data_IF_107150367574
#
_entry.id   IF_107150367574
#
_cell.length_a   1.000
_cell.length_b   1.000
_cell.length_c   1.000
_cell.angle_alpha   90.00
_cell.angle_beta   90.00
_cell.angle_gamma   90.00
#
_symmetry.space_group_name_H-M   'P 1'
#
loop_
_entity.id
_entity.type
_entity.pdbx_description
1 polymer ?
#
# COMPACT_ATOMS: atom_id res chain seq x y z
N UNK A 1 -28.50 16.46 -36.33
CA UNK A 1 -27.38 16.55 -36.14
C UNK A 1 -27.26 15.83 -34.21
N UNK A 2 -26.39 14.60 -33.97
CA UNK A 2 -26.43 14.09 -32.52
C UNK A 2 -24.94 14.47 -31.84
N UNK A 3 -25.31 15.65 -30.74
CA UNK A 3 -24.54 16.09 -30.51
C UNK A 3 -24.01 15.58 -29.00
N UNK A 4 -24.93 14.55 -28.51
CA UNK A 4 -24.60 13.90 -27.20
C UNK A 4 -23.29 13.04 -27.15
N UNK A 5 -22.57 12.78 -28.45
CA UNK A 5 -21.08 12.03 -28.21
C UNK A 5 -20.20 13.08 -27.47
N UNK A 6 -20.58 14.10 -27.96
CA UNK A 6 -19.59 15.19 -27.97
C UNK A 6 -19.37 15.82 -25.84
N UNK A 7 -20.07 15.05 -25.65
CA UNK A 7 -20.87 15.56 -24.14
C UNK A 7 -19.45 14.37 -22.88
N UNK A 8 -19.23 15.37 -22.11
CA UNK A 8 -18.22 14.84 -21.41
C UNK A 8 -19.02 13.51 -20.33
N UNK A 9 -20.54 14.22 -19.85
CA UNK A 9 -21.50 12.91 -19.56
C UNK A 9 -22.06 11.93 -20.43
N UNK A 10 -21.62 11.69 -21.21
CA UNK A 10 -22.26 10.79 -22.09
C UNK A 10 -21.52 9.67 -21.56
N UNK A 11 -22.84 8.40 -21.36
CA UNK A 11 -22.70 7.13 -20.60
C UNK A 11 -21.91 6.25 -21.41
N UNK A 12 -21.92 6.33 -22.63
CA UNK A 12 -21.05 5.16 -23.54
C UNK A 12 -19.48 6.11 -24.07
N UNK A 13 -18.99 6.92 -23.49
CA UNK A 13 -18.10 7.64 -23.49
C UNK A 13 -16.71 6.75 -22.71
N UNK A 14 -15.98 6.32 -23.70
CA UNK A 14 -14.65 5.37 -23.40
C UNK A 14 -14.06 5.89 -21.16
N UNK A 15 -13.96 7.27 -21.72
CA UNK A 15 -13.68 7.52 -20.32
C UNK A 15 -14.38 7.56 -19.01
N UNK A 16 -15.73 7.19 -19.39
CA UNK A 16 -17.08 7.12 -18.72
C UNK A 16 -17.08 5.89 -18.55
N UNK A 17 -17.04 5.27 -18.98
CA UNK A 17 -16.82 3.26 -18.83
C UNK A 17 -15.89 3.07 -18.55
N UNK A 18 -14.37 3.75 -18.41
CA UNK A 18 -13.01 3.27 -17.97
C UNK A 18 -13.15 3.77 -16.13
N UNK A 19 -14.03 5.12 -15.80
CA UNK A 19 -14.43 5.11 -14.40
C UNK A 19 -15.04 4.28 -13.67
N UNK A 20 -16.70 4.13 -14.66
CA UNK A 20 -17.36 3.03 -13.82
C UNK A 20 -16.65 1.76 -13.70
N UNK A 21 -15.92 1.20 -14.64
CA UNK A 21 -15.02 0.11 -14.41
C UNK A 21 -13.84 -0.09 -13.59
N UNK A 22 -13.65 1.16 -12.94
CA UNK A 22 -12.75 1.07 -11.90
C UNK A 22 -13.54 1.46 -10.29
N UNK A 23 -14.35 1.55 -10.18
CA UNK A 23 -15.00 2.31 -9.07
C UNK A 23 -15.81 0.51 -8.97
N UNK A 24 -16.03 -0.11 -9.35
CA UNK A 24 -17.09 -1.30 -10.06
C UNK A 24 -15.45 -2.26 -9.33
N UNK A 25 -14.47 -2.28 -9.67
CA UNK A 25 -13.49 -3.19 -9.52
C UNK A 25 -12.73 -2.87 -7.91
N UNK A 26 -12.76 -1.44 -8.04
CA UNK A 26 -12.80 -0.84 -6.19
C UNK A 26 -13.79 -1.43 -5.06
N UNK A 27 -14.86 -1.18 -5.70
CA UNK A 27 -15.90 -1.82 -4.63
C UNK A 27 -16.13 -3.45 -4.61
N UNK A 28 -15.78 -4.17 -5.60
CA UNK A 28 -15.14 -5.55 -5.51
C UNK A 28 -13.75 -5.72 -4.24
N UNK A 29 -13.05 -5.20 -4.81
CA UNK A 29 -11.82 -5.26 -4.16
C UNK A 29 -12.17 -5.13 -2.20
N UNK A 30 -12.95 -4.05 -2.57
CA UNK A 30 -13.43 -3.66 -0.95
C UNK A 30 -14.42 -4.85 0.13
N UNK A 31 -15.49 -5.45 -0.72
CA UNK A 31 -15.99 -6.59 -0.61
C UNK A 31 -15.20 -7.86 -0.21
N UNK A 32 -14.30 -8.18 -1.08
CA UNK A 32 -13.85 -9.35 -1.21
C UNK A 32 -12.34 -9.26 0.06
N UNK A 33 -12.13 -7.87 0.36
CA UNK A 33 -11.40 -7.87 1.52
C UNK A 33 -12.13 -7.93 2.83
N UNK A 34 -13.16 -7.47 3.02
CA UNK A 34 -14.23 -7.43 4.16
C UNK A 34 -14.66 -8.85 4.09
N UNK A 35 -15.04 -9.97 2.99
CA UNK A 35 -15.66 -11.16 3.67
C UNK A 35 -14.18 -11.90 3.87
N UNK A 36 -12.89 -11.88 3.73
CA UNK A 36 -11.35 -12.11 4.07
C UNK A 36 -11.66 -11.88 5.31
N UNK A 37 -11.49 -10.73 5.80
CA UNK A 37 -11.51 -10.13 6.60
C UNK A 37 -12.66 -10.86 8.06
N UNK A 38 -13.79 -11.32 7.78
CA UNK A 38 -14.94 -11.82 7.97
C UNK A 38 -14.60 -13.81 8.41
N UNK A 39 -13.81 -14.17 7.26
CA UNK A 39 -13.74 -15.47 7.34
C UNK A 39 -12.71 -15.82 8.35
N UNK A 40 -11.52 -14.76 8.30
CA UNK A 40 -10.25 -14.72 8.84
C UNK A 40 -11.06 -15.17 10.44
N UNK A 41 -11.41 -13.68 10.39
CA UNK A 41 -12.13 -13.86 12.32
C UNK A 41 -13.12 -14.73 12.54
N UNK A 42 -14.04 -15.05 11.79
CA UNK A 42 -14.70 -16.59 11.90
C UNK A 42 -13.64 -17.76 12.24
N UNK A 43 -12.68 -18.07 11.81
CA UNK A 43 -11.58 -19.26 11.51
C UNK A 43 -11.28 -19.15 13.08
N UNK A 44 -10.26 -17.89 13.55
CA UNK A 44 -10.01 -17.59 14.44
C UNK A 44 -10.51 -17.79 16.02
N UNK A 45 -12.23 -17.02 15.93
CA UNK A 45 -12.65 -17.06 16.67
C UNK A 45 -13.35 -18.87 17.18
N UNK A 46 -13.72 -19.39 15.96
CA UNK A 46 -13.65 -21.16 16.29
C UNK A 46 -12.59 -21.66 16.72
N UNK A 47 -11.23 -21.36 16.45
CA UNK A 47 -9.70 -21.89 16.83
C UNK A 47 -10.26 -21.60 18.42
N UNK A 48 -10.63 -20.12 18.64
CA UNK A 48 -10.34 -19.74 20.76
C UNK A 48 -11.21 -20.66 20.96
N UNK A 49 -12.49 -21.01 20.74
CA UNK A 49 -13.14 -21.49 21.15
C UNK A 49 -13.19 -23.30 21.50
N UNK A 50 -12.32 -23.99 20.39
CA UNK A 50 -11.35 -25.07 20.77
C UNK A 50 -10.59 -24.79 21.54
N UNK A 51 -9.95 -23.98 21.43
CA UNK A 51 -8.80 -23.96 22.86
C UNK A 51 -9.38 -23.63 24.34
N UNK A 52 -10.26 -22.69 24.13
CA UNK A 52 -10.85 -22.71 26.15
C UNK A 52 -11.28 -24.31 25.89
N UNK A 53 -12.29 -24.77 25.19
CA UNK A 53 -12.67 -26.33 25.65
C UNK A 53 -11.45 -27.02 25.71
N UNK A 54 -10.37 -27.26 25.36
CA UNK A 54 -9.58 -27.68 25.42
C UNK A 54 -8.83 -27.28 27.37
N UNK A 55 -8.55 -26.51 27.14
CA UNK A 55 -8.48 -25.89 28.27
C UNK A 55 -9.03 -26.05 29.54
N UNK A 56 -10.37 -26.06 29.72
CA UNK A 56 -11.32 -26.45 30.76
C UNK A 56 -11.27 -28.08 30.66
N UNK A 57 -11.26 -29.06 29.44
CA UNK A 57 -10.77 -30.53 30.02
C UNK A 57 -9.35 -30.70 30.45
N UNK A 58 -8.79 -29.60 30.55
CA UNK A 58 -6.94 -30.26 31.09
C UNK A 58 -7.20 -29.83 32.38
N UNK A 59 -8.05 -28.66 32.74
CA UNK A 59 -8.59 -27.90 34.14
C UNK A 59 -9.15 -29.56 34.96
N UNK A 60 -10.61 -29.67 34.22
CA UNK A 60 -11.04 -30.84 34.77
C UNK A 60 -10.76 -32.48 34.87
N UNK A 61 -9.45 -32.55 33.79
CA UNK A 61 -9.05 -33.88 34.39
C UNK A 61 -7.83 -33.55 34.57
N UNK A 62 -7.55 -33.36 35.70
CA UNK A 62 -6.48 -32.90 36.59
C UNK A 62 -5.16 -33.72 36.43
N UNK A 63 -4.44 -33.06 35.27
CA UNK A 63 -2.86 -34.12 34.93
C UNK A 63 -2.51 -35.39 35.66
N UNK A 64 -2.37 -35.76 34.86
CA UNK A 64 -2.07 -37.49 34.52
C UNK A 64 -0.68 -36.91 33.63
N UNK A 65 0.11 -36.50 34.32
CA UNK A 65 1.87 -36.28 33.93
C UNK A 65 2.52 -37.79 33.71
N UNK A 66 1.84 -38.65 32.79
CA UNK A 66 2.77 -39.80 32.92
C UNK A 66 3.17 -39.85 31.82
N UNK A 67 4.25 -39.12 31.23
CA UNK A 67 5.50 -39.88 30.40
C UNK A 67 4.77 -40.71 29.19
N UNK A 68 4.37 -39.82 28.34
CA UNK A 68 4.44 -40.37 26.85
C UNK A 68 5.82 -39.65 26.18
N UNK A 69 6.78 -40.12 26.36
CA UNK A 69 7.46 -39.92 25.42
C UNK A 69 6.92 -39.47 24.42
N UNK A 70 7.68 -38.29 23.66
CA UNK A 70 7.20 -37.31 22.51
C UNK A 70 6.79 -37.76 21.35
N UNK A 71 5.84 -38.08 21.22
CA UNK A 71 5.02 -38.97 19.84
C UNK A 71 4.89 -37.66 19.22
N UNK A 72 5.59 -36.92 18.49
CA UNK A 72 5.13 -36.06 17.02
C UNK A 72 4.24 -36.88 16.87
N UNK A 73 2.86 -36.42 17.04
CA UNK A 73 1.25 -36.32 16.13
C UNK A 73 1.82 -37.36 14.79
N UNK A 74 1.76 -38.65 14.98
CA UNK A 74 2.18 -39.32 13.27
C UNK A 74 1.22 -38.87 12.49
N UNK A 75 2.00 -37.94 11.27
CA UNK A 75 1.21 -37.47 10.74
C UNK A 75 1.67 -38.55 9.45
N UNK A 76 -0.17 -39.58 9.33
CA UNK A 76 -0.03 -40.76 8.76
C UNK A 76 -0.29 -40.32 7.31
N UNK A 77 -0.12 -38.83 6.78
CA UNK A 77 -0.30 -38.58 5.53
C UNK A 77 0.72 -37.82 5.11
N UNK A 78 2.06 -37.20 6.21
CA UNK A 78 3.05 -37.05 5.37
C UNK A 78 4.25 -37.70 4.14
N UNK A 79 4.27 -38.44 4.38
CA UNK A 79 4.33 -39.55 3.26
C UNK A 79 3.52 -39.90 1.84
N UNK A 80 2.00 -38.83 2.43
CA UNK A 80 1.14 -39.09 1.28
C UNK A 80 1.35 -37.12 0.55
N UNK A 81 2.17 -36.21 1.58
CA UNK A 81 1.97 -35.15 1.18
C UNK A 81 2.85 -34.67 -0.04
N UNK A 82 4.33 -35.42 0.43
CA UNK A 82 5.29 -35.42 -0.31
C UNK A 82 5.62 -36.13 -1.78
N UNK A 83 4.61 -37.17 -1.67
CA UNK A 83 4.12 -37.76 -2.87
C UNK A 83 2.99 -37.27 -3.56
N UNK A 84 2.08 -36.47 -3.46
CA UNK A 84 0.78 -36.19 -3.80
C UNK A 84 0.69 -34.63 -4.33
N UNK A 85 2.20 -34.59 -4.55
CA UNK A 85 2.19 -33.06 -5.35
C UNK A 85 1.53 -33.20 -6.91
N UNK A 86 0.39 -32.82 -7.15
CA UNK A 86 -0.19 -33.06 -8.77
C UNK A 86 0.88 -32.32 -9.53
N UNK A 87 0.96 -32.81 -9.95
CA UNK A 87 2.26 -32.92 -11.36
C UNK A 87 1.58 -31.74 -12.16
N UNK A 88 0.83 -31.39 -12.75
CA UNK A 88 0.11 -30.68 -13.44
C UNK A 88 -0.03 -29.63 -12.73
N UNK A 89 -0.44 -29.49 -10.98
CA UNK A 89 -0.69 -28.15 -10.47
C UNK A 89 0.51 -27.40 -10.29
N UNK A 90 1.85 -28.30 -10.08
CA UNK A 90 3.21 -27.61 -10.31
C UNK A 90 3.57 -27.09 -11.52
N UNK A 91 3.14 -27.63 -12.47
CA UNK A 91 3.40 -27.13 -13.85
C UNK A 91 2.85 -26.00 -14.23
N UNK A 92 1.27 -26.11 -13.77
CA UNK A 92 0.54 -24.69 -14.06
C UNK A 92 1.38 -23.45 -13.29
N UNK A 93 1.32 -23.88 -11.95
CA UNK A 93 2.48 -22.90 -11.08
C UNK A 93 3.36 -22.51 -11.72
N UNK A 94 3.95 -23.22 -12.66
CA UNK A 94 5.27 -22.61 -13.12
C UNK A 94 5.26 -22.25 -14.71
N UNK A 95 3.97 -22.32 -15.15
CA UNK A 95 3.58 -21.73 -16.61
C UNK A 95 2.83 -20.46 -15.86
N UNK A 96 2.57 -20.05 -15.09
CA UNK A 96 1.90 -18.77 -14.81
C UNK A 96 3.08 -18.08 -14.19
N UNK A 97 4.12 -18.24 -13.44
CA UNK A 97 5.18 -17.90 -13.06
C UNK A 97 6.13 -17.34 -14.42
N UNK A 98 6.04 -18.29 -15.30
CA UNK A 98 6.86 -18.14 -16.23
C UNK A 98 6.25 -17.56 -17.15
N UNK A 99 4.97 -17.11 -17.36
CA UNK A 99 4.21 -16.20 -18.32
C UNK A 99 4.31 -15.15 -17.69
N UNK A 100 4.32 -15.08 -16.49
CA UNK A 100 4.36 -13.19 -15.33
C UNK A 100 6.02 -13.17 -15.44
N UNK A 101 6.52 -13.81 -15.59
CA UNK A 101 8.29 -13.73 -16.19
C UNK A 101 8.13 -12.83 -17.23
N UNK A 102 8.06 -13.73 -18.02
CA UNK A 102 7.59 -13.35 -19.63
C UNK A 102 7.19 -11.75 -20.18
N UNK A 103 6.32 -11.72 -19.48
CA UNK A 103 5.19 -10.50 -19.04
C UNK A 103 5.68 -9.24 -18.66
N UNK A 104 6.88 -9.13 -17.78
CA UNK A 104 7.79 -8.44 -16.99
C UNK A 104 9.25 -7.98 -17.71
N UNK A 105 9.29 -9.54 -18.39
CA UNK A 105 11.03 -9.45 -18.81
C UNK A 105 10.75 -9.22 -20.28
N UNK A 106 9.71 -9.56 -21.62
CA UNK A 106 8.98 -8.57 -22.60
C UNK A 106 10.18 -7.40 -22.89
N UNK A 107 9.86 -6.39 -21.56
CA UNK A 107 10.76 -4.93 -21.87
C UNK A 107 11.95 -5.09 -21.33
N UNK A 108 12.41 -6.16 -20.99
CA UNK A 108 13.83 -6.19 -20.26
C UNK A 108 14.56 -7.18 -21.78
N UNK A 109 14.19 -8.10 -22.00
CA UNK A 109 15.51 -8.97 -22.96
C UNK A 109 15.21 -8.83 -24.05
N UNK A 110 14.87 -7.59 -24.52
CA UNK A 110 14.32 -6.99 -26.69
C UNK A 110 15.63 -6.51 -26.25
N UNK A 111 17.09 -7.17 -26.35
CA UNK A 111 17.86 -6.95 -26.81
C UNK A 111 17.94 -6.92 -28.36
N UNK A 112 18.97 -6.05 -29.17
CA UNK A 112 19.27 -5.71 -30.77
C UNK A 112 18.91 -6.60 -31.79
N UNK A 113 18.24 -7.45 -31.91
CA UNK A 113 18.11 -8.72 -33.00
C UNK A 113 16.66 -8.52 -33.40
N UNK A 114 15.80 -8.05 -32.77
CA UNK A 114 14.41 -7.73 -33.22
C UNK A 114 14.33 -6.17 -33.91
N UNK A 115 14.79 -5.00 -32.94
CA UNK A 115 14.92 -3.56 -33.37
C UNK A 115 16.24 -3.72 -34.02
N UNK A 116 16.42 -3.60 -35.22
CA UNK A 116 17.97 -3.44 -36.28
C UNK A 116 18.48 -2.30 -35.96
N UNK A 117 20.14 -2.47 -36.02
CA UNK A 117 20.80 -1.18 -35.51
C UNK A 117 20.14 0.59 -35.33
N UNK A 118 20.08 0.55 -34.03
CA UNK A 118 19.38 1.77 -33.74
C UNK A 118 19.45 2.94 -34.75
N UNK A 119 19.21 4.19 -35.23
CA UNK A 119 19.15 5.18 -36.00
C UNK A 119 20.75 5.72 -35.80
N UNK A 120 21.14 6.17 -34.45
CA UNK A 120 22.32 6.58 -34.36
C UNK A 120 23.54 5.59 -34.28
N UNK A 121 23.71 4.35 -34.44
CA UNK A 121 24.52 3.32 -35.17
C UNK A 121 24.95 3.33 -36.60
N UNK A 122 24.01 4.27 -37.63
CA UNK A 122 24.35 4.11 -39.06
C UNK A 122 25.13 5.72 -39.16
N UNK A 123 26.92 5.15 -38.79
CA UNK A 123 27.35 6.39 -39.49
C UNK A 123 27.98 5.74 -40.71
N UNK A 124 27.19 6.06 -41.78
CA UNK A 124 27.48 6.08 -42.61
C UNK A 124 26.78 6.61 -43.82
N UNK A 125 27.04 7.36 -44.28
CA UNK A 125 26.09 8.47 -44.74
C UNK A 125 25.61 7.44 -46.32
N UNK A 126 23.94 7.41 -46.14
CA UNK A 126 23.09 7.01 -47.32
C UNK A 126 23.48 8.20 -48.36
N UNK A 127 24.25 8.09 -49.56
CA UNK A 127 24.51 8.84 -50.45
C UNK A 127 23.09 9.36 -51.38
N UNK A 128 21.85 9.24 -50.94
CA UNK A 128 21.03 10.04 -51.60
C UNK A 128 20.95 11.40 -51.52
N UNK A 129 21.81 12.30 -50.60
CA UNK A 129 21.55 13.47 -50.85
C UNK A 129 23.08 14.23 -50.53
N UNK A 130 23.69 13.74 -51.86
CA UNK A 130 24.67 15.38 -52.04
C UNK A 130 24.34 16.50 -52.55
N UNK A 131 24.23 17.17 -51.23
CA UNK A 131 23.99 18.37 -51.93
C UNK A 131 25.18 19.11 -51.84
N UNK A 132 24.86 19.52 -53.24
CA UNK A 132 25.90 20.25 -54.61
C UNK A 132 26.12 21.98 -54.09
N UNK A 133 25.42 22.08 -53.48
CA UNK A 133 25.42 23.69 -52.21
C UNK A 133 26.95 23.42 -51.15
N UNK A 134 27.16 22.48 -50.90
CA UNK A 134 28.00 22.57 -49.32
C UNK A 134 29.44 22.64 -50.22
N UNK A 135 30.14 23.92 -50.11
CA UNK A 135 30.95 24.20 -50.20
C UNK A 135 32.27 23.42 -49.16
N UNK A 136 33.18 22.52 -49.64
CA UNK A 136 33.93 21.82 -48.77
C UNK A 136 34.98 22.92 -48.15
N UNK A 137 34.66 23.48 -46.95
CA UNK A 137 35.31 24.17 -45.98
C UNK A 137 36.62 23.11 -45.75
N UNK A 138 37.78 22.86 -46.70
CA UNK A 138 39.07 22.31 -46.24
C UNK A 138 39.58 22.83 -44.77
N UNK A 139 39.78 22.72 -43.85
CA UNK A 139 40.34 23.46 -42.78
C UNK A 139 42.03 23.53 -43.14
N UNK A 140 42.67 24.96 -43.37
CA UNK A 140 44.06 24.75 -43.02
C UNK A 140 44.85 24.04 -42.09
N UNK A 141 45.61 23.08 -42.60
CA UNK A 141 46.84 22.18 -41.48
C UNK A 141 47.27 23.02 -40.89
N UNK A 142 46.79 23.15 -39.28
CA UNK A 142 47.72 24.70 -38.11
C UNK A 142 46.55 25.12 -37.32
N UNK A 143 45.57 25.06 -37.05
CA UNK A 143 44.94 25.02 -36.53
C UNK A 143 43.46 24.78 -35.78
N UNK A 144 43.83 24.17 -34.60
CA UNK A 144 42.06 23.67 -33.81
C UNK A 144 43.39 23.76 -32.50
N UNK A 145 43.48 24.29 -31.72
CA UNK A 145 44.11 23.94 -30.22
C UNK A 145 42.50 23.51 -29.35
N UNK A 146 42.18 22.45 -29.56
CA UNK A 146 41.24 22.27 -28.60
C UNK A 146 41.35 22.41 -27.08
N UNK A 147 40.96 23.91 -26.83
CA UNK A 147 41.11 23.98 -25.22
C UNK A 147 40.05 23.20 -24.61
N UNK A 148 40.22 21.96 -24.09
CA UNK A 148 39.57 21.39 -23.16
C UNK A 148 38.25 22.12 -22.08
N UNK A 149 37.52 22.85 -22.66
CA UNK A 149 36.90 23.37 -21.42
C UNK A 149 36.70 22.33 -20.33
N UNK A 150 36.81 23.11 -18.80
CA UNK A 150 36.61 22.40 -17.86
C UNK A 150 35.27 21.88 -17.41
N UNK A 151 35.05 20.78 -17.00
CA UNK A 151 33.66 20.14 -16.70
C UNK A 151 32.90 21.09 -15.98
N UNK A 152 31.78 21.43 -16.56
CA UNK A 152 31.16 22.21 -15.78
C UNK A 152 30.71 21.67 -14.26
N UNK A 153 31.01 21.96 -12.90
CA UNK A 153 30.63 21.79 -11.86
C UNK A 153 29.55 22.23 -11.37
N UNK A 154 28.05 21.89 -11.42
CA UNK A 154 26.83 22.40 -10.89
C UNK A 154 27.18 22.20 -9.67
N UNK A 155 27.18 22.85 -8.65
CA UNK A 155 26.84 23.25 -7.02
C UNK A 155 26.33 22.87 -6.07
N UNK A 156 24.93 23.08 -7.08
CA UNK A 156 23.75 22.52 -6.37
C UNK A 156 23.29 21.49 -7.34
N UNK A 157 22.69 20.28 -6.47
CA UNK A 157 21.76 19.02 -6.86
C UNK A 157 20.64 19.98 -7.21
N UNK A 158 20.32 19.44 -9.12
CA UNK A 158 18.87 20.49 -10.03
C UNK A 158 17.78 19.61 -9.15
N UNK A 159 17.79 18.57 -8.18
CA UNK A 159 16.78 17.88 -7.35
C UNK A 159 16.52 18.87 -6.53
N UNK A 160 17.31 19.23 -5.64
CA UNK A 160 16.64 20.12 -4.67
C UNK A 160 16.11 21.38 -4.32
N UNK A 161 16.47 21.95 -5.72
CA UNK A 161 15.94 22.95 -6.12
C UNK A 161 14.24 22.95 -6.39
N UNK A 162 13.69 21.87 -7.45
CA UNK A 162 12.75 21.23 -7.15
C UNK A 162 11.53 21.21 -6.39
N UNK A 163 12.49 20.28 -5.27
CA UNK A 163 11.45 20.30 -4.39
C UNK A 163 10.95 21.73 -3.18
N UNK A 164 11.36 22.87 -3.60
CA UNK A 164 10.70 23.63 -3.15
C UNK A 164 9.51 24.26 -3.36
N UNK A 165 9.13 23.79 -5.20
CA UNK A 165 8.70 24.76 -6.28
C UNK A 165 7.28 23.90 -6.79
N UNK A 166 7.15 22.26 -5.52
CA UNK A 166 6.24 21.56 -5.62
C UNK A 166 5.11 21.44 -4.89
N UNK A 167 3.93 21.55 -6.28
CA UNK A 167 2.50 22.11 -5.64
C UNK A 167 2.52 20.97 -4.33
N UNK A 168 1.46 21.52 -3.40
CA UNK A 168 1.02 20.69 -2.11
C UNK A 168 0.23 19.67 -2.47
N UNK A 169 1.14 18.16 -1.94
CA UNK A 169 0.43 16.86 -1.91
C UNK A 169 -0.71 16.46 -1.96
N UNK A 170 -1.18 15.73 -2.07
CA UNK A 170 -2.82 15.23 -2.48
C UNK A 170 -3.05 15.09 -0.70
N UNK A 171 -2.33 14.48 -0.54
CA UNK A 171 -1.99 14.20 1.53
C UNK A 171 -2.68 15.77 2.21
N UNK A 172 -1.39 15.93 1.93
CA UNK A 172 -1.37 17.91 2.12
C UNK A 172 -2.51 18.69 2.32
N UNK A 173 -3.39 18.58 1.34
CA UNK A 173 -4.22 19.14 0.85
C UNK A 173 -6.01 18.43 1.43
N UNK A 174 -5.88 17.24 1.92
CA UNK A 174 -6.93 16.56 2.63
C UNK A 174 -6.73 16.86 4.31
N UNK A 175 -5.24 17.19 4.77
CA UNK A 175 -5.17 17.33 5.78
C UNK A 175 -5.49 19.03 6.13
N UNK A 176 -5.63 19.73 5.08
CA UNK A 176 -5.88 21.12 5.75
C UNK A 176 -7.69 21.20 5.58
N UNK A 177 -7.77 20.36 4.46
CA UNK A 177 -9.59 20.51 4.50
C UNK A 177 -9.67 19.62 5.77
N UNK A 178 -9.51 18.36 6.41
CA UNK A 178 -9.64 18.01 7.39
C UNK A 178 -9.28 19.30 8.55
N UNK A 179 -8.50 19.90 8.64
CA UNK A 179 -8.47 21.17 9.65
C UNK A 179 -9.41 22.21 9.55
N UNK A 180 -9.28 22.28 8.13
CA UNK A 180 -10.60 23.88 8.07
C UNK A 180 -12.24 22.88 8.58
N UNK A 181 -12.84 21.61 8.10
CA UNK A 181 -13.81 21.33 8.83
C UNK A 181 -13.59 21.47 9.95
N UNK A 182 -11.96 20.71 10.89
CA UNK A 182 -12.65 20.85 12.24
C UNK A 182 -12.59 22.12 13.19
N UNK A 183 -12.14 23.44 12.39
CA UNK A 183 -12.33 24.86 12.86
C UNK A 183 -13.99 25.20 12.64
N UNK A 184 -14.17 24.56 11.76
CA UNK A 184 -15.76 25.20 11.19
C UNK A 184 -16.85 24.15 11.82
N UNK A 185 -16.20 22.90 12.01
CA UNK A 185 -17.20 21.93 13.47
C UNK A 185 -17.10 22.82 14.72
N UNK A 186 -16.16 23.17 15.19
CA UNK A 186 -15.71 23.63 16.30
C UNK A 186 -16.27 24.91 16.55
N UNK A 187 -16.48 26.26 15.75
CA UNK A 187 -16.96 27.20 15.53
C UNK A 187 -18.61 26.72 15.62
N UNK A 188 -19.08 25.95 14.69
CA UNK A 188 -20.11 25.68 14.79
C UNK A 188 -20.60 25.39 15.99
N UNK A 189 -19.72 24.33 16.64
CA UNK A 189 -20.31 24.10 17.88
C UNK A 189 -20.27 25.00 19.35
N UNK A 190 -19.41 25.88 19.15
CA UNK A 190 -19.53 26.86 20.45
C UNK A 190 -20.22 28.28 20.09
N UNK A 191 -21.39 27.93 18.43
CA UNK A 191 -22.16 28.88 18.52
C UNK A 191 -23.49 27.98 19.07
N UNK A 192 -24.03 27.03 18.72
CA UNK A 192 -24.58 26.23 19.19
C UNK A 192 -24.98 26.27 20.27
N UNK A 193 -23.96 25.63 20.72
CA UNK A 193 -23.81 25.03 22.29
C UNK A 193 -22.91 25.63 23.54
N UNK A 194 -22.55 26.67 22.91
CA UNK A 194 -21.80 27.28 24.22
C UNK A 194 -20.45 27.27 24.08
N UNK A 195 -19.88 27.38 25.15
CA UNK A 195 -18.45 27.27 25.69
C UNK A 195 -18.74 26.11 26.44
N UNK A 196 -19.19 25.02 25.95
CA UNK A 196 -19.08 23.76 27.12
C UNK A 196 -17.12 23.57 27.13
N UNK A 197 -16.63 23.25 28.53
CA UNK A 197 -15.67 22.96 28.13
C UNK A 197 -15.53 21.35 27.79
N UNK A 198 -14.51 20.84 26.82
CA UNK A 198 -14.68 19.95 26.29
C UNK A 198 -14.50 19.07 27.22
N UNK A 199 -15.38 17.64 26.96
CA UNK A 199 -15.63 16.75 27.72
C UNK A 199 -13.67 16.59 28.01
N UNK A 200 -13.04 16.37 29.00
CA UNK A 200 -11.72 15.95 29.00
C UNK A 200 -12.04 14.45 29.14
N UNK A 201 -11.23 13.71 28.13
CA UNK A 201 -11.27 12.01 27.50
C UNK A 201 -10.43 11.97 29.04
N UNK A 202 -11.58 11.44 30.58
CA UNK A 202 -11.23 10.86 31.71
C UNK A 202 -11.29 9.23 31.22
N UNK A 203 -10.19 9.10 30.86
CA UNK A 203 -10.03 7.40 30.20
C UNK A 203 -9.76 6.32 31.43
N UNK A 204 -10.46 7.02 32.72
CA UNK A 204 -10.04 6.34 34.05
C UNK A 204 -11.38 5.93 34.35
N UNK A 205 -12.52 6.31 34.26
CA UNK A 205 -14.01 6.37 34.43
C UNK A 205 -13.85 4.83 34.45
N UNK A 206 -13.57 3.75 35.26
CA UNK A 206 -14.16 2.63 36.25
C UNK A 206 -15.44 2.58 36.11
N UNK A 207 -15.86 1.54 35.46
CA UNK A 207 -17.64 1.41 35.62
C UNK A 207 -18.69 1.90 36.91
N UNK A 208 -17.93 1.50 38.06
CA UNK A 208 -18.52 2.01 38.95
C UNK A 208 -19.01 3.50 39.57
N UNK A 209 -18.52 4.79 38.68
CA UNK A 209 -18.42 6.00 38.89
C UNK A 209 -19.36 6.20 38.43
N UNK A 210 -20.49 5.51 37.92
CA UNK A 210 -21.88 5.95 37.57
C UNK A 210 -23.04 6.64 38.90
N UNK A 211 -22.60 6.07 40.05
CA UNK A 211 -23.46 6.13 41.01
C UNK A 211 -23.00 6.36 42.12
N UNK A 212 -23.34 7.83 42.90
CA UNK A 212 -22.64 8.28 44.13
C UNK A 212 -21.25 8.22 44.23
N UNK A 213 -20.63 8.98 42.96
CA UNK A 213 -18.53 9.46 43.16
C UNK A 213 -18.51 9.59 44.26
N UNK A 214 -19.63 10.62 45.26
CA UNK A 214 -18.54 10.88 46.52
C UNK A 214 -18.33 10.13 47.37
N UNK A 215 -19.59 9.44 47.58
CA UNK A 215 -19.68 8.34 48.58
C UNK A 215 -18.58 6.91 48.74
N UNK A 216 -18.45 6.97 47.17
CA UNK A 216 -17.29 5.89 46.95
C UNK A 216 -15.59 6.68 46.91
N UNK A 217 -15.90 7.70 46.69
CA UNK A 217 -14.35 8.23 46.79
C UNK A 217 -14.22 8.54 48.29
N UNK A 218 -15.19 8.97 49.20
CA UNK A 218 -15.14 9.11 50.67
C UNK A 218 -14.44 7.54 51.64
N UNK A 219 -15.29 6.30 50.86
CA UNK A 219 -15.00 5.01 51.42
C UNK A 219 -13.65 4.25 51.04
N UNK A 220 -13.32 5.37 49.79
CA UNK A 220 -11.57 4.35 49.60
C UNK A 220 -11.07 5.28 50.60
N UNK A 221 -10.74 6.75 51.10
CA UNK A 221 -10.24 7.73 51.75
C UNK A 221 -10.29 6.90 53.08
N UNK A 222 -11.63 6.67 53.81
CA UNK A 222 -11.39 6.23 54.91
C UNK A 222 -10.55 4.21 55.32
N UNK A 223 -11.01 3.64 54.16
CA UNK A 223 -10.18 2.64 53.57
C UNK A 223 -8.79 2.46 54.07
N UNK A 224 -7.97 3.46 53.32
CA UNK A 224 -7.10 3.75 53.00
C UNK A 224 -6.11 4.48 54.63
N UNK A 225 -7.22 5.06 54.94
CA UNK A 225 -6.72 5.52 56.79
C UNK A 225 -6.38 4.70 57.30
N UNK A 226 -7.37 3.49 57.46
CA UNK A 226 -7.12 2.35 58.25
C UNK A 226 -5.87 1.55 58.05
N UNK A 227 -4.95 1.39 56.71
CA UNK A 227 -4.32 0.96 56.20
C UNK A 227 -2.65 1.88 57.04
N UNK A 228 -3.12 2.54 57.39
CA UNK A 228 -1.77 3.34 57.62
C UNK A 228 -1.93 3.85 59.52
N UNK A 229 -2.19 3.53 60.28
CA UNK A 229 -2.59 3.47 61.42
C UNK A 229 -2.43 2.30 62.13
#
# INVERSE_FOLDING_TARGET
>A
MNILPHKSWHVYNIKNIEKVKKDEAKAKQEEAAKAERAAVAESEARLNLLRKRAEQRQQSQGIVTASSTVTKNVNLFEDLEKNAQNEEYVAEQKEKEDKLNRQVTMYLNKTEETQGKPWYTVTGSDEKYKDTYVRRYTPKEGSFSKRKRPAITLKEDPLESSSSSLPPSIEELRAQRLERERQERSRTRTLVFGETPQPVREETRRYHSQFNPEETASTKMRSRRRYYE
#
